data_IF_937390443266
#
_entry.id   IF_937390443266
#
_cell.length_a   1.000
_cell.length_b   1.000
_cell.length_c   1.000
_cell.angle_alpha   90.00
_cell.angle_beta   90.00
_cell.angle_gamma   90.00
#
_symmetry.space_group_name_H-M   'P 1'
#
loop_
_entity.id
_entity.type
_entity.pdbx_description
1 polymer ?
#
# COMPACT_ATOMS: atom_id res chain seq x y z
N UNK A 1 16.56 0.41 -8.12
CA UNK A 1 16.53 1.40 -7.76
C UNK A 1 16.19 2.44 -6.54
N UNK A 2 16.12 3.02 -5.97
CA UNK A 2 15.14 3.50 -4.49
C UNK A 2 15.72 4.73 -4.10
N UNK A 3 15.42 5.51 -2.96
CA UNK A 3 15.94 6.88 -2.75
C UNK A 3 16.89 6.35 -1.78
N UNK A 4 17.93 7.36 -2.09
CA UNK A 4 19.05 7.61 -0.90
C UNK A 4 18.74 8.52 0.28
N UNK A 5 18.12 8.12 1.53
CA UNK A 5 18.12 9.10 2.23
C UNK A 5 17.40 8.54 3.96
N UNK A 6 17.14 9.01 4.67
CA UNK A 6 16.55 8.30 5.93
C UNK A 6 15.68 9.51 6.71
N UNK A 7 14.69 8.74 7.67
CA UNK A 7 13.88 9.72 8.12
C UNK A 7 14.31 9.68 9.73
N UNK A 8 13.60 10.99 10.23
CA UNK A 8 14.88 11.53 11.64
C UNK A 8 13.98 12.33 11.78
N UNK A 9 13.76 12.35 13.38
CA UNK A 9 13.01 13.48 14.31
C UNK A 9 14.09 14.35 14.68
N UNK A 10 13.36 15.75 13.83
CA UNK A 10 14.51 17.44 14.35
C UNK A 10 13.54 18.06 14.22
N UNK A 11 13.87 19.24 15.20
CA UNK A 11 13.66 20.51 15.41
C UNK A 11 13.64 21.28 13.97
N UNK A 12 12.91 22.63 13.57
CA UNK A 12 12.61 23.05 12.89
C UNK A 12 14.45 23.76 12.31
N UNK A 13 15.09 23.97 13.47
CA UNK A 13 16.86 24.82 13.31
C UNK A 13 17.18 23.42 12.82
N UNK A 14 17.29 22.59 13.30
CA UNK A 14 17.92 21.52 13.16
C UNK A 14 17.67 20.74 11.58
N UNK A 15 16.53 21.02 10.89
CA UNK A 15 16.42 20.62 9.74
C UNK A 15 16.40 21.97 8.86
N UNK A 16 16.07 22.68 9.37
CA UNK A 16 17.12 24.29 8.28
C UNK A 16 18.42 23.45 8.02
N UNK A 17 19.42 23.50 9.47
CA UNK A 17 20.96 23.29 9.19
C UNK A 17 21.47 22.10 8.08
N UNK A 18 20.26 21.13 8.42
CA UNK A 18 20.43 19.94 7.69
C UNK A 18 20.30 20.07 5.77
N UNK A 19 18.91 20.92 5.41
CA UNK A 19 19.09 21.45 4.27
C UNK A 19 19.72 22.46 3.63
N UNK A 20 20.47 23.43 4.29
CA UNK A 20 21.37 24.15 3.79
C UNK A 20 22.71 23.05 3.73
N UNK A 21 22.93 22.19 3.75
CA UNK A 21 24.01 21.02 3.32
C UNK A 21 24.11 20.89 1.87
N UNK A 22 25.23 20.90 1.12
CA UNK A 22 25.60 20.71 -0.16
C UNK A 22 25.17 19.37 -0.73
N UNK A 23 25.54 18.46 0.00
CA UNK A 23 25.22 16.80 -0.07
C UNK A 23 24.03 16.46 0.21
N UNK A 24 22.61 17.26 0.65
CA UNK A 24 21.41 17.18 0.76
C UNK A 24 20.44 17.65 -0.09
N UNK A 25 19.96 17.10 -0.68
CA UNK A 25 19.05 17.29 -2.01
C UNK A 25 17.94 18.27 -1.62
N UNK A 26 17.30 17.09 -0.60
CA UNK A 26 15.39 18.04 -0.27
C UNK A 26 15.54 17.76 1.77
N UNK A 27 14.86 17.67 2.08
CA UNK A 27 14.38 17.64 3.17
C UNK A 27 12.56 18.58 3.29
N UNK A 28 11.98 17.34 3.47
CA UNK A 28 10.37 17.22 3.53
C UNK A 28 10.19 16.84 4.81
N UNK A 29 8.79 17.43 5.30
CA UNK A 29 8.66 17.21 6.48
C UNK A 29 7.56 16.22 6.22
N UNK A 30 7.56 15.84 7.35
CA UNK A 30 6.93 14.39 7.53
C UNK A 30 5.55 14.83 7.62
N UNK A 31 4.47 14.23 6.95
CA UNK A 31 3.01 14.67 6.78
C UNK A 31 2.36 13.02 6.85
N UNK A 32 1.00 13.55 8.04
CA UNK A 32 -0.20 12.67 8.10
C UNK A 32 -0.70 12.42 7.01
N UNK A 33 -1.12 10.91 6.39
CA UNK A 33 -2.46 10.79 5.42
C UNK A 33 -3.36 10.40 6.03
N UNK A 34 -4.82 10.57 6.11
CA UNK A 34 -6.21 10.22 6.42
C UNK A 34 -6.65 9.00 5.23
N UNK A 35 -7.15 7.85 5.67
CA UNK A 35 -7.56 7.06 4.94
C UNK A 35 -8.82 7.29 3.90
N UNK A 36 -8.83 6.87 2.82
CA UNK A 36 -9.68 7.64 1.58
C UNK A 36 -10.86 6.68 1.55
N UNK A 37 -10.77 5.55 1.70
CA UNK A 37 -11.79 4.83 1.36
C UNK A 37 -11.70 3.02 2.12
N UNK A 38 -12.48 2.63 2.60
CA UNK A 38 -12.82 1.16 3.20
C UNK A 38 -13.68 0.40 2.13
N UNK A 39 -14.43 0.29 1.24
CA UNK A 39 -15.19 -0.39 0.31
C UNK A 39 -14.47 -0.16 -1.06
N UNK A 40 -13.42 -0.95 -1.48
CA UNK A 40 -12.43 -0.74 -2.30
C UNK A 40 -13.48 -1.46 -3.78
N UNK A 41 -13.85 -2.93 -3.48
CA UNK A 41 -14.50 -3.53 -4.58
C UNK A 41 -15.85 -2.36 -5.15
N UNK A 42 -17.04 -1.68 -4.07
CA UNK A 42 -17.75 -0.56 -4.33
C UNK A 42 -17.27 0.28 -5.43
N UNK A 43 -15.90 1.28 -4.89
CA UNK A 43 -15.32 1.53 -5.54
C UNK A 43 -14.76 1.25 -7.22
N UNK A 44 -14.57 -0.08 -6.95
CA UNK A 44 -13.99 -0.65 -8.81
C UNK A 44 -15.10 -0.83 -9.53
N UNK A 45 -16.24 -1.15 -9.09
CA UNK A 45 -16.94 -1.67 -9.69
C UNK A 45 -17.51 -3.53 -10.28
N UNK A 46 -16.45 -4.25 -8.66
CA UNK A 46 -16.47 -5.50 -9.16
C UNK A 46 -17.28 -6.30 -8.52
N UNK A 47 -18.46 -6.19 -8.65
CA UNK A 47 -19.60 -7.28 -8.34
C UNK A 47 -19.46 -8.41 -8.60
N UNK A 48 -19.50 -9.33 -7.85
CA UNK A 48 -19.44 -11.10 -8.33
C UNK A 48 -21.29 -10.80 -8.92
N UNK A 49 -22.24 -10.34 -8.33
CA UNK A 49 -23.15 -10.16 -9.26
C UNK A 49 -23.36 -10.18 -10.85
N UNK A 50 -22.48 -9.38 -11.23
CA UNK A 50 -22.31 -8.96 -12.66
C UNK A 50 -22.09 -10.41 -13.00
N UNK A 51 -22.59 -10.87 -14.63
CA UNK A 51 -22.14 -12.08 -15.29
C UNK A 51 -21.11 -11.84 -16.47
N UNK A 52 -21.03 -10.40 -16.31
CA UNK A 52 -19.27 -10.03 -17.08
C UNK A 52 -18.32 -9.93 -16.35
N UNK A 53 -17.61 -10.77 -15.55
CA UNK A 53 -16.66 -10.22 -14.33
C UNK A 53 -15.73 -10.27 -14.84
N UNK A 54 -14.47 -9.77 -14.30
CA UNK A 54 -13.28 -8.99 -15.01
C UNK A 54 -12.11 -10.21 -14.16
N UNK A 55 -13.14 -10.90 -13.03
CA UNK A 55 -12.54 -12.04 -11.83
C UNK A 55 -12.31 -13.00 -12.65
N UNK A 56 -13.11 -13.35 -13.82
CA UNK A 56 -13.26 -14.73 -14.17
C UNK A 56 -12.10 -14.72 -15.12
N UNK A 57 -11.84 -13.29 -16.61
CA UNK A 57 -11.14 -12.98 -17.27
C UNK A 57 -9.57 -13.21 -17.00
N UNK A 58 -9.37 -12.11 -15.40
CA UNK A 58 -8.19 -12.25 -14.75
C UNK A 58 -7.73 -13.89 -14.05
N UNK A 59 -8.61 -14.95 -14.22
CA UNK A 59 -8.45 -16.54 -13.61
C UNK A 59 -8.42 -16.01 -12.25
N UNK A 60 -9.34 -15.25 -11.81
CA UNK A 60 -9.37 -14.65 -10.37
C UNK A 60 -8.05 -14.31 -9.37
N UNK A 61 -7.06 -13.99 -10.24
CA UNK A 61 -5.69 -13.12 -9.68
C UNK A 61 -4.71 -14.14 -9.65
N UNK A 62 -4.82 -15.14 -9.68
CA UNK A 62 -3.83 -16.26 -9.65
C UNK A 62 -2.21 -16.06 -9.81
N UNK A 63 -1.02 -16.11 -9.63
CA UNK A 63 0.11 -15.78 -9.34
C UNK A 63 -0.09 -14.45 -9.06
N UNK A 64 -0.50 -13.22 -9.22
CA UNK A 64 -0.69 -11.90 -8.86
C UNK A 64 -0.53 -11.43 -7.39
N UNK A 65 0.58 -10.41 -7.15
CA UNK A 65 0.71 -10.38 -6.00
C UNK A 65 0.41 -8.66 -5.54
N UNK A 66 -0.63 -8.48 -4.78
CA UNK A 66 -0.99 -7.24 -4.66
C UNK A 66 -0.19 -6.47 -3.02
N UNK A 67 0.34 -5.52 -3.40
CA UNK A 67 0.44 -4.60 -2.01
C UNK A 67 -0.05 -3.95 -1.84
N UNK A 68 -1.21 -4.31 -0.59
CA UNK A 68 -1.82 -3.18 -0.09
C UNK A 68 -0.99 -2.20 1.63
N UNK A 69 -0.99 -0.98 0.83
CA UNK A 69 -0.85 -0.14 1.98
C UNK A 69 -1.76 0.57 2.61
N UNK A 70 -2.43 -0.36 3.88
CA UNK A 70 -3.19 0.24 4.88
C UNK A 70 -2.70 0.28 6.47
N UNK A 71 -3.91 0.18 7.06
CA UNK A 71 -3.82 0.18 8.52
C UNK A 71 -3.44 -1.60 9.25
N UNK A 72 -3.38 -2.51 7.91
CA UNK A 72 -3.49 -3.65 8.38
C UNK A 72 -4.63 -4.51 7.71
N UNK A 73 -3.91 -5.80 8.08
CA UNK A 73 -5.03 -7.17 8.05
C UNK A 73 -5.34 -7.36 8.67
N UNK A 74 -6.78 -8.33 8.91
CA UNK A 74 -7.00 -9.33 9.95
C UNK A 74 -6.46 -10.77 9.70
N UNK A 75 -5.35 -11.70 9.40
CA UNK A 75 -4.63 -12.75 8.84
C UNK A 75 -5.56 -13.51 9.35
N UNK A 76 -6.26 -14.17 10.57
CA UNK A 76 -6.76 -15.03 11.27
C UNK A 76 -8.32 -14.76 11.00
N UNK A 77 -8.77 -14.13 10.01
CA UNK A 77 -10.40 -14.03 9.69
C UNK A 77 -10.55 -15.24 8.89
N UNK A 78 -11.66 -15.80 8.49
CA UNK A 78 -11.89 -17.11 7.57
C UNK A 78 -11.77 -16.52 6.28
N UNK A 79 -12.02 -15.03 6.17
CA UNK A 79 -12.13 -15.10 4.50
C UNK A 79 -10.83 -14.72 4.05
N UNK A 80 -9.74 -14.91 4.97
CA UNK A 80 -7.97 -15.26 4.30
C UNK A 80 -7.49 -16.68 4.55
N UNK A 81 -8.47 -17.54 4.35
CA UNK A 81 -8.06 -18.97 5.00
C UNK A 81 -7.73 -19.26 3.17
N UNK A 82 -6.55 -19.89 3.29
CA UNK A 82 -5.89 -20.03 2.28
C UNK A 82 -6.02 -21.90 1.42
N UNK A 83 -6.58 -22.74 2.23
CA UNK A 83 -6.87 -24.17 2.46
C UNK A 83 -7.28 -24.36 0.85
N UNK A 84 -7.11 -25.22 -0.03
CA UNK A 84 -7.19 -25.69 -0.92
C UNK A 84 -6.61 -24.91 -1.72
N UNK A 85 -5.55 -23.57 -1.59
CA UNK A 85 -4.85 -22.87 -2.61
C UNK A 85 -3.73 -23.44 -2.57
N UNK A 86 -2.92 -23.07 -4.27
CA UNK A 86 -1.77 -23.38 -4.42
C UNK A 86 -0.59 -23.06 -3.55
N UNK A 87 0.80 -23.29 -4.13
CA UNK A 87 1.78 -22.67 -3.22
C UNK A 87 1.58 -21.12 -3.29
N UNK A 88 2.26 -20.77 -2.77
CA UNK A 88 2.55 -18.96 -2.53
C UNK A 88 3.47 -18.55 -3.68
N UNK A 89 2.99 -17.82 -4.40
CA UNK A 89 4.14 -17.47 -5.85
C UNK A 89 5.17 -16.74 -4.80
#
# INVERSE_FOLDING_TARGET
HGFSGFAAKLTKSQAKKIADLPEVVHVIPDKFYKLATTRTWDYLGLSAANPKNLLNDANMGEQIIIGVLDSGVWPESEVFNDNGMGPVP
#
